data_IF_195743419748
#
_entry.id   IF_195743419748
#
_cell.length_a   1.000
_cell.length_b   1.000
_cell.length_c   1.000
_cell.angle_alpha   90.00
_cell.angle_beta   90.00
_cell.angle_gamma   90.00
#
_symmetry.space_group_name_H-M   'P 1'
#
loop_
_entity.id
_entity.type
_entity.pdbx_description
1 polymer ?
#
# COMPACT_ATOMS: atom_id res chain seq x y z
N UNK A 1 -7.52 12.82 -26.26
CA UNK A 1 -7.44 12.42 -24.97
C UNK A 1 -8.36 12.59 -24.17
N UNK A 2 -9.16 11.90 -23.51
CA UNK A 2 -10.50 12.77 -22.60
C UNK A 2 -10.11 12.88 -21.47
N UNK A 3 -10.14 14.11 -21.25
CA UNK A 3 -9.86 14.90 -19.97
C UNK A 3 -10.66 14.59 -18.64
N UNK A 4 -11.80 13.76 -18.70
CA UNK A 4 -12.34 13.14 -17.54
C UNK A 4 -11.58 12.12 -16.72
N UNK A 5 -10.73 11.37 -17.53
CA UNK A 5 -10.13 10.20 -16.85
C UNK A 5 -9.03 11.02 -15.87
N UNK A 6 -8.53 12.33 -15.39
CA UNK A 6 -7.61 12.79 -14.64
C UNK A 6 -8.55 13.16 -13.98
N UNK A 7 -9.84 13.25 -13.57
CA UNK A 7 -11.02 13.36 -12.67
C UNK A 7 -11.27 12.13 -12.06
N UNK A 8 -11.04 11.21 -12.29
CA UNK A 8 -11.01 9.62 -12.12
C UNK A 8 -10.29 9.63 -10.56
N UNK A 9 -11.23 9.30 -9.57
CA UNK A 9 -10.46 8.73 -8.05
C UNK A 9 -9.20 7.48 -8.06
N UNK A 10 -9.58 6.92 -8.99
CA UNK A 10 -8.60 5.46 -9.52
C UNK A 10 -7.37 6.33 -9.81
N UNK A 11 -6.98 7.82 -10.89
CA UNK A 11 -6.16 7.99 -11.32
C UNK A 11 -5.61 9.07 -9.91
N UNK A 12 -6.34 9.57 -9.03
CA UNK A 12 -5.65 10.33 -8.32
C UNK A 12 -4.95 9.08 -7.20
N UNK A 13 -5.31 8.16 -6.83
CA UNK A 13 -5.06 6.84 -5.96
C UNK A 13 -3.30 6.59 -7.27
N UNK A 14 -3.73 6.21 -7.89
CA UNK A 14 -2.75 6.13 -9.09
C UNK A 14 -1.38 6.90 -9.01
N UNK A 15 -1.47 8.36 -8.79
CA UNK A 15 -0.56 9.00 -8.71
C UNK A 15 0.00 8.88 -6.96
N UNK A 16 -1.23 8.70 -6.09
CA UNK A 16 -0.40 8.44 -4.95
C UNK A 16 0.10 7.30 -4.67
N UNK A 17 0.33 6.63 -5.69
CA UNK A 17 1.10 5.30 -5.68
C UNK A 17 2.50 5.07 -6.37
N UNK A 18 2.31 6.08 -7.49
CA UNK A 18 3.54 6.61 -8.09
C UNK A 18 4.76 6.87 -7.26
N UNK A 19 4.19 8.16 -6.30
CA UNK A 19 4.63 8.95 -5.05
C UNK A 19 5.37 8.03 -4.40
N UNK A 20 4.71 7.01 -3.46
CA UNK A 20 4.98 6.59 -2.52
C UNK A 20 5.76 5.16 -2.94
N UNK A 21 5.64 5.17 -3.86
CA UNK A 21 7.00 3.85 -4.92
C UNK A 21 8.79 4.83 -5.13
N UNK A 22 8.32 5.77 -5.37
CA UNK A 22 9.41 6.79 -5.76
C UNK A 22 10.13 7.27 -3.83
N UNK A 23 9.50 7.56 -3.42
CA UNK A 23 9.54 7.89 -1.72
C UNK A 23 10.10 6.21 -1.09
N UNK A 24 9.45 5.65 -1.08
CA UNK A 24 10.39 4.06 -1.16
C UNK A 24 11.05 4.31 -1.50
N UNK A 25 11.38 4.00 -2.59
CA UNK A 25 12.82 3.66 -3.10
C UNK A 25 14.23 4.68 -2.57
N UNK A 26 13.66 5.99 -2.61
CA UNK A 26 14.46 7.20 -1.77
C UNK A 26 15.13 6.42 -0.55
N UNK A 27 14.14 6.69 0.32
CA UNK A 27 14.46 6.07 1.53
C UNK A 27 14.88 4.66 1.30
N UNK A 28 14.68 3.65 0.98
CA UNK A 28 15.40 1.79 1.03
C UNK A 28 16.83 2.37 0.24
N UNK A 29 16.73 3.24 -0.75
CA UNK A 29 18.78 3.26 -1.63
C UNK A 29 19.43 3.89 -0.63
N UNK A 30 19.39 4.76 0.39
CA UNK A 30 20.44 5.26 0.98
C UNK A 30 20.29 5.15 2.19
N UNK A 31 19.32 4.91 2.92
CA UNK A 31 19.29 3.93 4.37
C UNK A 31 19.56 2.94 4.36
N UNK A 32 20.93 2.12 4.78
CA UNK A 32 20.66 0.78 5.14
C UNK A 32 19.71 0.24 5.67
N UNK A 33 19.19 -1.31 5.98
CA UNK A 33 18.30 -1.56 6.57
C UNK A 33 18.59 -1.42 8.30
N UNK A 34 18.20 -0.43 8.63
CA UNK A 34 17.83 -0.18 9.79
C UNK A 34 16.50 -0.37 10.32
N UNK A 35 15.98 -1.04 11.18
CA UNK A 35 15.06 -1.87 11.32
C UNK A 35 13.90 -0.99 11.99
N UNK A 36 14.08 0.15 11.84
CA UNK A 36 13.06 1.27 12.19
C UNK A 36 12.45 1.47 10.00
N UNK A 37 13.48 1.80 9.71
CA UNK A 37 13.00 2.06 8.05
C UNK A 37 12.50 0.94 7.56
N UNK A 38 12.83 -0.38 7.52
CA UNK A 38 11.99 -1.70 6.89
C UNK A 38 11.06 -1.56 7.02
N UNK A 39 10.81 -1.19 8.45
CA UNK A 39 9.00 -1.38 9.11
C UNK A 39 8.20 -0.46 8.71
N UNK A 40 8.66 1.10 8.14
CA UNK A 40 7.99 1.82 7.25
C UNK A 40 8.12 1.54 6.00
N UNK A 41 8.86 0.83 5.16
CA UNK A 41 8.79 0.61 3.73
C UNK A 41 7.53 -0.55 3.53
N UNK A 42 8.07 -1.83 5.23
CA UNK A 42 6.65 -2.83 5.15
C UNK A 42 5.77 -2.04 5.02
N UNK A 43 4.74 -0.87 6.28
CA UNK A 43 3.57 -0.21 5.94
C UNK A 43 3.29 0.13 4.87
N UNK A 44 4.74 0.90 3.96
CA UNK A 44 4.16 1.69 2.93
C UNK A 44 3.62 0.48 1.54
N UNK A 45 4.10 -0.80 1.78
CA UNK A 45 3.65 -1.60 0.95
C UNK A 45 2.57 -2.09 1.24
N UNK A 46 2.27 -1.97 2.49
CA UNK A 46 0.71 -2.65 2.57
C UNK A 46 -0.51 -1.69 2.51
N UNK A 47 -0.46 -0.51 2.66
CA UNK A 47 -0.84 0.87 2.26
C UNK A 47 -1.26 0.96 0.76
N UNK A 48 -0.06 0.50 0.29
CA UNK A 48 0.01 0.18 -1.13
C UNK A 48 -1.22 -0.45 -1.61
N UNK A 49 -0.74 -1.69 -1.24
CA UNK A 49 -1.71 -3.01 -1.33
C UNK A 49 -3.41 -2.98 -1.19
N UNK A 50 -3.57 -2.20 0.36
CA UNK A 50 -5.24 -1.73 0.24
C UNK A 50 -5.86 -0.69 -0.43
N UNK A 51 -4.80 0.26 -1.15
CA UNK A 51 -5.20 1.09 -2.04
C UNK A 51 -4.97 0.28 -3.44
N UNK A 52 -4.90 -0.35 -4.19
CA UNK A 52 -4.93 -1.14 -5.48
C UNK A 52 -6.40 -2.15 -4.95
N UNK A 53 -6.39 -3.00 -3.87
CA UNK A 53 -7.29 -3.56 -3.42
C UNK A 53 -8.66 -2.99 -3.62
N UNK A 54 -9.05 -1.56 -3.15
CA UNK A 54 -9.87 -0.71 -2.54
C UNK A 54 -10.25 0.27 -4.03
N UNK A 55 -9.39 0.94 -4.90
CA UNK A 55 -9.52 1.12 -5.67
C UNK A 55 -9.58 1.13 -7.49
N UNK A 56 -8.63 -0.08 -7.21
CA UNK A 56 -8.04 -0.98 -8.82
C UNK A 56 -9.25 -2.52 -8.76
N UNK A 57 -9.44 -2.66 -7.63
CA UNK A 57 -10.19 -4.11 -7.58
C UNK A 57 -11.84 -3.82 -6.91
N UNK A 58 -12.01 -2.63 -7.14
CA UNK A 58 -13.19 -2.56 -6.72
C UNK A 58 -14.02 -3.20 -5.56
N UNK A 59 -12.97 -3.15 -4.43
CA UNK A 59 -13.21 -3.93 -3.36
C UNK A 59 -13.93 -2.43 -2.81
N UNK A 60 -13.66 -1.68 -2.97
CA UNK A 60 -14.31 -0.19 -2.32
C UNK A 60 -16.02 -0.69 -1.89
N UNK A 61 -16.73 -0.79 -3.13
CA UNK A 61 -18.07 -1.22 -3.20
C UNK A 61 -18.69 -2.72 -3.27
N UNK A 62 -17.73 -3.63 -2.55
CA UNK A 62 -18.03 -4.79 -2.61
C UNK A 62 -18.89 -5.04 -1.17
N UNK A 63 -19.50 -6.33 -0.53
CA UNK A 63 -20.26 -6.24 0.36
C UNK A 63 -18.93 -6.30 1.66
N UNK A 64 -19.71 -6.06 2.96
CA UNK A 64 -18.82 -5.46 4.19
C UNK A 64 -18.05 -6.58 4.34
N UNK A 65 -18.26 -7.62 4.42
CA UNK A 65 -17.45 -9.33 4.16
C UNK A 65 -16.36 -9.47 3.67
N UNK A 66 -16.32 -8.93 2.16
CA UNK A 66 -15.21 -9.03 1.29
C UNK A 66 -14.18 -8.20 1.80
N UNK A 67 -14.70 -6.68 1.88
CA UNK A 67 -13.90 -5.60 2.37
C UNK A 67 -13.32 -5.99 3.54
N UNK A 68 -13.66 -6.15 4.60
CA UNK A 68 -13.37 -6.72 6.18
C UNK A 68 -12.65 -7.44 6.02
N UNK A 69 -12.67 -8.63 5.24
CA UNK A 69 -11.48 -9.21 5.70
C UNK A 69 -10.52 -9.16 4.72
N UNK A 70 -10.63 -8.19 3.17
CA UNK A 70 -9.42 -7.74 2.90
C UNK A 70 -8.61 -7.03 3.67
N UNK A 71 -9.26 -5.96 4.14
CA UNK A 71 -8.48 -4.98 5.22
C UNK A 71 -8.02 -5.54 6.46
N UNK A 72 -8.79 -6.87 7.00
CA UNK A 72 -7.97 -7.47 7.90
C UNK A 72 -6.24 -8.36 7.56
N UNK A 73 -6.59 -8.96 6.11
CA UNK A 73 -5.48 -9.43 5.34
C UNK A 73 -4.59 -8.32 5.55
N UNK A 74 -4.85 -7.15 4.84
CA UNK A 74 -3.90 -5.71 4.71
C UNK A 74 -3.03 -5.97 6.32
N UNK A 75 -3.73 -6.14 7.46
CA UNK A 75 -2.84 -5.67 8.51
C UNK A 75 -2.07 -6.51 9.04
N UNK A 76 -2.64 -8.30 8.62
CA UNK A 76 -2.26 -9.43 9.08
C UNK A 76 -0.67 -9.34 8.31
N UNK A 77 -0.47 -8.87 7.13
CA UNK A 77 0.00 -9.42 6.19
C UNK A 77 1.76 -8.18 6.78
N UNK A 78 1.01 -7.06 7.19
CA UNK A 78 2.05 -5.86 7.71
C UNK A 78 2.54 -6.37 8.41
N UNK A 79 1.57 -7.08 9.57
CA UNK A 79 2.56 -7.35 11.35
C UNK A 79 2.80 -8.47 11.49
N UNK A 80 3.03 -9.41 10.59
CA UNK A 80 3.55 -10.56 10.28
C UNK A 80 4.83 -10.28 9.34
N UNK A 81 4.93 -9.71 8.30
CA UNK A 81 6.16 -9.64 7.67
C UNK A 81 7.25 -9.26 8.77
N UNK A 82 6.59 -7.40 9.54
CA UNK A 82 7.54 -6.63 10.46
C UNK A 82 7.91 -7.75 11.33
N UNK A 83 7.06 -8.57 12.00
CA UNK A 83 6.70 -9.42 13.41
C UNK A 83 8.25 -10.01 13.11
N UNK A 84 8.15 -11.21 11.88
CA UNK A 84 9.57 -11.57 11.40
C UNK A 84 10.80 -10.56 11.05
N UNK A 85 10.54 -9.80 10.21
CA UNK A 85 11.45 -8.59 10.05
C UNK A 85 12.63 -8.78 11.73
N UNK A 86 11.39 -8.55 12.27
CA UNK A 86 12.40 -7.77 13.67
C UNK A 86 12.68 -8.75 14.47
N UNK A 87 12.21 -10.21 14.60
CA UNK A 87 12.65 -11.11 15.36
C UNK A 87 13.54 -11.97 14.02
N UNK A 88 13.48 -12.30 12.78
CA UNK A 88 14.46 -13.16 12.62
C UNK A 88 16.13 -12.35 11.93
#
# INVERSE_FOLDING_TARGET
MTPSLFRARSTAVWVVLVVATVVSWAVGHEHGTGSAIAVVVLAVAAIKVRFVGLDFMELRDAPLFLRGTFEGYCVALWSVLTGMYLWL
#
